data_IF_936263221670
#
_entry.id   IF_936263221670
#
_cell.length_a   1.000
_cell.length_b   1.000
_cell.length_c   1.000
_cell.angle_alpha   90.00
_cell.angle_beta   90.00
_cell.angle_gamma   90.00
#
_symmetry.space_group_name_H-M   'P 1'
#
loop_
_entity.id
_entity.type
_entity.pdbx_description
1 polymer ?
#
# COMPACT_ATOMS: atom_id res chain seq x y z
N UNK A 1 -30.83 52.21 5.38
CA UNK A 1 -29.31 51.43 4.77
C UNK A 1 -28.90 50.62 5.20
N UNK A 2 -29.93 49.05 4.98
CA UNK A 2 -29.70 47.99 5.28
C UNK A 2 -28.40 47.34 4.33
N UNK A 3 -27.05 47.37 5.18
CA UNK A 3 -26.13 47.54 3.96
C UNK A 3 -26.09 45.79 4.49
N UNK A 4 -26.37 44.84 2.71
CA UNK A 4 -26.14 43.95 2.67
C UNK A 4 -25.30 42.69 3.65
N UNK A 5 -26.14 41.80 4.73
CA UNK A 5 -25.40 41.16 5.33
C UNK A 5 -25.47 39.49 4.37
N UNK A 6 -25.16 39.71 3.31
CA UNK A 6 -25.15 38.69 2.10
C UNK A 6 -23.86 38.28 2.09
N UNK A 7 -23.07 38.56 2.76
CA UNK A 7 -21.87 37.76 2.79
C UNK A 7 -21.67 36.73 3.71
N UNK A 8 -22.42 36.69 4.58
CA UNK A 8 -22.44 35.49 5.82
C UNK A 8 -22.81 34.15 6.00
N UNK A 9 -23.22 34.19 4.90
CA UNK A 9 -24.09 32.33 4.19
C UNK A 9 -23.68 32.28 3.71
N UNK A 10 -22.19 30.99 3.92
CA UNK A 10 -22.03 30.33 2.37
C UNK A 10 -20.71 29.25 3.51
N UNK A 11 -20.68 28.58 3.00
CA UNK A 11 -19.76 27.33 3.30
C UNK A 11 -18.58 27.61 2.73
N UNK A 12 -17.44 27.78 4.04
CA UNK A 12 -16.13 28.28 3.39
C UNK A 12 -14.76 27.64 4.91
N UNK A 13 -14.07 27.77 4.51
CA UNK A 13 -12.30 27.07 5.07
C UNK A 13 -12.59 27.91 5.93
N UNK A 14 -12.33 27.50 7.44
CA UNK A 14 -11.86 27.76 8.82
C UNK A 14 -10.78 27.84 9.36
N UNK A 15 -10.12 26.31 8.34
CA UNK A 15 -8.88 26.18 8.96
C UNK A 15 -8.02 25.82 7.59
N UNK A 16 -6.67 25.47 7.26
CA UNK A 16 -5.63 25.21 6.28
C UNK A 16 -4.67 24.28 7.65
N UNK A 17 -4.21 23.38 6.23
CA UNK A 17 -2.68 22.45 6.72
C UNK A 17 -2.30 22.51 5.18
N UNK A 18 -1.41 21.59 5.31
CA UNK A 18 -0.49 21.81 4.31
C UNK A 18 -1.31 20.76 2.88
N UNK A 19 -2.00 20.18 3.40
CA UNK A 19 -2.87 19.28 1.76
C UNK A 19 -4.50 18.99 2.29
N UNK A 20 -4.80 19.79 3.59
CA UNK A 20 -5.99 19.83 4.14
C UNK A 20 -6.48 21.00 4.44
N UNK A 21 -8.12 21.19 4.28
CA UNK A 21 -8.27 22.24 5.17
C UNK A 21 -9.86 21.57 5.51
N UNK A 22 -10.37 22.47 7.02
CA UNK A 22 -11.69 22.46 7.77
C UNK A 22 -12.75 23.23 7.28
N UNK A 23 -13.72 22.62 6.94
CA UNK A 23 -14.76 23.78 6.03
C UNK A 23 -15.68 23.65 7.21
N UNK A 24 -16.34 24.86 7.56
CA UNK A 24 -17.67 25.10 8.31
C UNK A 24 -18.54 25.37 6.65
N UNK A 25 -19.87 23.98 7.18
CA UNK A 25 -20.94 23.97 6.49
C UNK A 25 -22.06 24.96 7.04
N UNK A 26 -22.90 25.53 6.29
CA UNK A 26 -24.43 26.12 7.03
C UNK A 26 -25.51 25.36 7.29
N UNK A 27 -25.39 24.15 6.48
CA UNK A 27 -26.18 22.83 6.64
C UNK A 27 -25.75 21.79 6.96
N UNK A 28 -25.77 20.58 6.92
CA UNK A 28 -25.37 19.53 7.19
C UNK A 28 -24.60 18.99 5.78
N UNK A 29 -22.71 18.97 6.26
CA UNK A 29 -22.12 18.60 5.07
C UNK A 29 -21.70 17.42 3.92
N UNK A 30 -21.77 17.40 3.04
CA UNK A 30 -22.19 16.32 2.07
C UNK A 30 -21.28 14.98 2.45
N UNK A 31 -21.89 14.14 1.67
CA UNK A 31 -21.21 12.58 1.65
C UNK A 31 -19.63 12.59 2.21
N UNK A 32 -19.44 11.75 2.88
CA UNK A 32 -17.14 11.07 2.77
C UNK A 32 -17.24 10.88 1.21
N UNK A 33 -15.95 11.28 0.64
CA UNK A 33 -16.18 10.99 -0.97
C UNK A 33 -16.74 12.44 -1.97
N UNK A 34 -17.20 13.19 -1.45
CA UNK A 34 -17.82 14.39 -2.19
C UNK A 34 -17.20 15.05 -2.54
N UNK A 35 -16.92 15.49 -3.99
CA UNK A 35 -15.84 16.36 -4.29
C UNK A 35 -16.34 17.74 -3.91
N UNK A 36 -15.71 18.94 -3.48
CA UNK A 36 -16.04 20.28 -3.11
C UNK A 36 -14.83 20.85 -3.77
N UNK A 37 -15.60 22.19 -4.68
CA UNK A 37 -15.03 22.83 -5.42
C UNK A 37 -14.66 24.40 -4.29
N UNK A 38 -13.20 24.70 -4.26
CA UNK A 38 -12.60 25.76 -3.71
C UNK A 38 -12.49 26.98 -4.58
N UNK A 39 -12.29 28.24 -4.26
CA UNK A 39 -11.79 29.03 -4.85
C UNK A 39 -12.70 29.89 -5.81
N UNK A 40 -12.69 30.75 -6.71
CA UNK A 40 -13.24 31.73 -7.38
C UNK A 40 -12.68 31.80 -8.96
N UNK A 41 -11.52 31.93 -9.34
CA UNK A 41 -11.24 31.89 -10.60
C UNK A 41 -10.96 30.64 -11.48
N UNK A 42 -9.94 29.91 -10.83
CA UNK A 42 -9.30 28.82 -11.50
C UNK A 42 -10.16 27.62 -10.38
N UNK A 43 -11.16 26.97 -10.67
CA UNK A 43 -11.50 25.90 -9.68
C UNK A 43 -10.81 24.72 -8.94
N UNK A 44 -10.34 24.68 -8.07
CA UNK A 44 -9.33 23.57 -7.12
C UNK A 44 -10.36 22.49 -6.55
N UNK A 45 -10.24 21.31 -6.42
CA UNK A 45 -11.23 20.61 -5.98
C UNK A 45 -10.80 19.66 -4.57
N UNK A 46 -11.45 19.76 -3.58
CA UNK A 46 -10.78 18.69 -2.55
C UNK A 46 -11.89 17.79 -2.42
N UNK A 47 -11.49 16.81 -1.92
CA UNK A 47 -12.11 15.50 -1.77
C UNK A 47 -12.95 15.08 -0.21
N UNK A 48 -13.91 15.77 0.58
CA UNK A 48 -14.25 15.30 1.82
C UNK A 48 -13.80 14.19 2.26
N UNK A 49 -13.40 14.17 3.09
CA UNK A 49 -12.55 12.81 3.99
C UNK A 49 -13.34 12.38 5.28
N UNK A 50 -14.01 13.24 6.19
CA UNK A 50 -14.60 13.09 7.25
C UNK A 50 -15.52 13.92 7.69
N UNK A 51 -16.50 13.61 8.63
CA UNK A 51 -17.52 15.03 9.34
C UNK A 51 -16.81 15.00 10.67
N UNK A 52 -16.55 16.14 11.05
CA UNK A 52 -15.68 16.56 12.53
C UNK A 52 -16.59 17.04 13.25
N UNK A 53 -18.24 17.00 13.06
CA UNK A 53 -19.16 17.02 13.78
C UNK A 53 -19.79 18.92 14.00
N UNK A 54 -20.71 19.61 14.42
CA UNK A 54 -20.71 21.06 14.36
C UNK A 54 -21.11 21.46 12.99
N UNK A 55 -21.11 20.83 12.05
CA UNK A 55 -21.64 20.57 10.56
C UNK A 55 -20.04 20.99 10.32
N UNK A 56 -18.94 20.78 10.88
CA UNK A 56 -17.57 20.53 9.88
C UNK A 56 -17.39 19.92 9.56
N UNK A 57 -16.25 19.61 8.63
CA UNK A 57 -16.08 18.31 7.43
C UNK A 57 -14.29 18.36 6.95
N UNK A 58 -13.37 17.55 6.94
CA UNK A 58 -12.20 17.73 6.49
C UNK A 58 -12.34 17.38 5.32
N UNK A 59 -11.62 18.38 4.42
CA UNK A 59 -11.37 18.16 3.13
C UNK A 59 -10.19 18.08 2.64
N UNK A 60 -9.57 16.96 1.66
CA UNK A 60 -8.09 16.79 1.13
C UNK A 60 -7.75 17.65 -0.38
N UNK A 61 -6.84 17.67 -0.44
CA UNK A 61 -6.31 17.95 -2.05
C UNK A 61 -5.05 16.76 -2.43
N UNK A 62 -5.09 17.00 -3.89
CA UNK A 62 -4.17 15.56 -4.37
C UNK A 62 -2.83 16.31 -4.18
N UNK A 63 -2.58 18.00 -3.99
CA UNK A 63 -1.29 17.69 -3.73
C UNK A 63 -1.24 19.35 -2.71
N UNK A 64 -0.39 19.67 -2.12
CA UNK A 64 -0.28 21.04 -1.51
C UNK A 64 -1.20 22.22 -2.07
N UNK A 65 -2.34 23.30 -1.56
CA UNK A 65 -2.36 24.35 -2.01
C UNK A 65 -2.25 25.60 -1.57
N UNK A 66 -1.89 26.25 -2.93
CA UNK A 66 -0.54 27.51 -2.38
C UNK A 66 -1.41 28.45 -1.88
N UNK A 67 -2.73 29.03 -2.63
CA UNK A 67 -3.52 29.81 -2.94
C UNK A 67 -4.93 30.02 -1.92
N UNK A 68 -5.24 28.70 -1.05
CA UNK A 68 -6.39 28.53 -0.46
C UNK A 68 -6.15 28.67 0.98
N UNK A 69 -6.85 29.95 1.45
CA UNK A 69 -6.85 30.56 2.92
C UNK A 69 -8.45 30.38 3.89
N UNK A 70 -8.08 30.79 4.69
CA UNK A 70 -9.22 30.55 5.88
C UNK A 70 -10.57 31.70 4.94
N UNK A 71 -11.59 31.22 5.11
CA UNK A 71 -12.70 32.56 4.59
C UNK A 71 -13.30 32.43 3.37
N UNK A 72 -12.46 31.36 2.30
CA UNK A 72 -12.31 30.80 0.96
C UNK A 72 -13.65 30.07 1.18
N UNK A 73 -14.68 30.60 -0.01
CA UNK A 73 -15.68 29.61 -0.37
C UNK A 73 -15.68 28.44 -0.37
N UNK A 74 -16.41 27.62 -0.20
CA UNK A 74 -16.40 26.36 -0.48
C UNK A 74 -18.18 26.11 -1.30
N UNK A 75 -18.16 25.32 -2.16
CA UNK A 75 -18.99 24.55 -2.94
C UNK A 75 -19.28 23.08 -3.10
N UNK A 76 -20.55 22.40 -2.66
CA UNK A 76 -20.52 21.05 -2.83
C UNK A 76 -21.12 20.46 -4.05
N UNK A 77 -20.00 19.95 -5.17
CA UNK A 77 -20.75 19.50 -6.15
C UNK A 77 -21.45 18.37 -6.34
N UNK A 78 -22.26 18.30 -5.48
CA UNK A 78 -22.96 17.13 -5.32
C UNK A 78 -22.36 15.70 -5.92
N UNK A 79 -21.38 15.69 -6.28
CA UNK A 79 -20.99 14.49 -7.11
C UNK A 79 -19.83 13.83 -6.12
N UNK A 80 -19.02 12.62 -6.66
CA UNK A 80 -17.58 12.04 -5.83
C UNK A 80 -16.47 13.33 -6.37
N UNK A 81 -16.18 13.15 -5.59
CA UNK A 81 -14.32 13.29 -6.03
C UNK A 81 -13.65 12.19 -7.06
N UNK A 82 -13.34 12.54 -8.01
CA UNK A 82 -12.51 11.65 -9.31
C UNK A 82 -11.68 12.00 -9.75
N UNK A 83 -10.71 11.16 -10.76
CA UNK A 83 -9.81 12.53 -11.46
C UNK A 83 -9.85 11.65 -12.89
N UNK A 84 -9.31 12.08 -13.73
CA UNK A 84 -9.31 11.62 -15.22
C UNK A 84 -7.71 10.07 -15.08
N UNK A 85 -8.00 9.24 -16.05
CA UNK A 85 -7.22 8.43 -15.85
C UNK A 85 -6.22 8.34 -17.41
N UNK A 86 -5.50 7.68 -17.15
CA UNK A 86 -4.30 7.90 -18.59
C UNK A 86 -4.86 7.46 -19.30
N UNK A 87 -4.38 7.55 -20.55
CA UNK A 87 -4.97 6.58 -21.81
C UNK A 87 -4.35 5.04 -21.39
N UNK A 88 -4.94 4.09 -22.42
CA UNK A 88 -4.97 2.30 -22.28
C UNK A 88 -3.39 2.28 -21.45
N UNK A 89 -2.29 2.60 -22.55
CA UNK A 89 -1.00 2.71 -21.83
C UNK A 89 -0.50 4.11 -21.57
N UNK A 90 -0.05 4.63 -20.27
CA UNK A 90 0.27 5.41 -20.02
C UNK A 90 1.19 6.13 -18.81
N UNK A 91 1.32 6.96 -18.26
CA UNK A 91 2.19 7.57 -17.20
C UNK A 91 1.24 9.04 -16.52
N UNK A 92 1.19 8.72 -15.47
CA UNK A 92 0.03 9.80 -15.41
C UNK A 92 0.70 10.33 -14.02
N UNK A 93 0.66 11.56 -13.40
CA UNK A 93 0.82 12.09 -12.26
C UNK A 93 0.01 13.18 -11.31
N UNK A 94 -0.39 12.66 -10.64
CA UNK A 94 -1.73 13.59 -9.61
C UNK A 94 -0.48 14.85 -9.02
N UNK A 95 -1.40 16.07 -9.86
CA UNK A 95 -1.57 17.24 -9.25
C UNK A 95 -2.54 18.02 -8.36
N UNK A 96 -2.13 19.00 -7.89
CA UNK A 96 -3.39 19.79 -6.51
C UNK A 96 -4.28 19.92 -7.59
N UNK A 97 -4.50 19.93 -8.95
CA UNK A 97 -5.71 20.01 -9.55
C UNK A 97 -6.18 18.90 -10.15
N UNK A 98 -5.72 17.90 -9.93
CA UNK A 98 -6.32 16.50 -11.06
C UNK A 98 -7.19 15.74 -10.01
N UNK A 99 -8.02 16.49 -8.81
CA UNK A 99 -9.32 15.93 -8.65
C UNK A 99 -10.23 16.63 -9.11
N UNK A 100 -11.19 16.01 -9.48
CA UNK A 100 -12.61 16.63 -10.30
C UNK A 100 -13.81 15.83 -9.66
N UNK A 101 -14.85 16.52 -10.16
CA UNK A 101 -16.16 15.97 -9.71
C UNK A 101 -16.73 14.59 -10.61
N UNK A 102 -17.04 14.09 -10.46
CA UNK A 102 -17.03 12.54 -11.66
C UNK A 102 -17.60 13.03 -12.54
N UNK A 103 -17.63 12.38 -13.57
CA UNK A 103 -18.01 12.69 -15.00
C UNK A 103 -17.87 11.32 -15.61
N UNK A 104 -18.16 11.08 -16.92
CA UNK A 104 -18.46 10.06 -18.29
C UNK A 104 -17.06 9.36 -18.21
N UNK A 105 -15.63 10.32 -18.18
CA UNK A 105 -14.51 10.14 -18.40
C UNK A 105 -13.66 10.28 -17.71
N UNK A 106 -14.00 10.10 -15.63
CA UNK A 106 -13.42 9.94 -14.63
C UNK A 106 -13.45 8.45 -14.12
N UNK A 107 -12.37 8.53 -13.21
CA UNK A 107 -12.14 7.04 -12.31
C UNK A 107 -12.56 8.12 -11.17
N UNK A 108 -14.05 7.44 -10.15
CA UNK A 108 -13.96 7.70 -8.57
C UNK A 108 -13.14 8.05 -7.92
N UNK A 109 -12.47 8.49 -6.80
CA UNK A 109 -11.31 8.67 -6.84
C UNK A 109 -11.38 7.93 -4.57
N UNK A 110 -12.59 6.76 -5.20
CA UNK A 110 -12.87 5.68 -4.28
C UNK A 110 -12.92 4.42 -4.94
N UNK A 111 -13.00 3.21 -4.03
CA UNK A 111 -13.41 2.08 -4.44
C UNK A 111 -14.69 1.49 -3.75
N UNK A 112 -15.29 0.92 -4.60
CA UNK A 112 -16.00 -0.50 -4.02
C UNK A 112 -15.59 -1.39 -3.56
N UNK A 113 -15.99 -2.27 -2.23
CA UNK A 113 -15.61 -3.19 -2.00
C UNK A 113 -16.73 -4.37 -2.72
N UNK A 114 -15.91 -5.19 -3.26
CA UNK A 114 -16.89 -6.20 -3.92
C UNK A 114 -17.21 -6.89 -2.76
N UNK A 115 -19.16 -7.79 -3.03
CA UNK A 115 -19.45 -8.45 -2.19
C UNK A 115 -19.06 -9.67 -1.63
N UNK A 116 -18.93 -10.13 -0.65
CA UNK A 116 -18.58 -11.39 -0.29
C UNK A 116 -19.09 -12.45 -1.33
N UNK A 117 -20.28 -12.76 -1.95
CA UNK A 117 -20.59 -13.63 -2.80
C UNK A 117 -19.83 -14.17 -3.73
N UNK A 118 -18.73 -12.16 -4.49
CA UNK A 118 -18.39 -12.68 -5.37
C UNK A 118 -16.47 -12.55 -5.67
N UNK A 119 -16.14 -12.56 -4.18
CA UNK A 119 -15.25 -12.92 -4.09
C UNK A 119 -14.38 -14.53 -4.39
N UNK A 120 -13.17 -14.39 -5.13
CA UNK A 120 -12.84 -15.48 -6.05
C UNK A 120 -12.08 -16.26 -4.59
N UNK A 121 -12.86 -17.86 -4.56
CA UNK A 121 -12.32 -18.51 -3.38
C UNK A 121 -10.80 -19.10 -3.89
N UNK A 122 -10.49 -19.56 -5.04
CA UNK A 122 -9.36 -19.86 -5.29
C UNK A 122 -7.80 -18.61 -5.15
N UNK A 123 -6.98 -19.45 -3.96
CA UNK A 123 -6.04 -18.52 -4.22
C UNK A 123 -4.63 -19.43 -4.79
N UNK A 124 -4.76 -19.90 -6.26
CA UNK A 124 -3.35 -20.71 -6.41
C UNK A 124 -1.96 -19.71 -6.11
N UNK A 125 -0.99 -20.25 -5.65
CA UNK A 125 -0.07 -20.19 -5.72
C UNK A 125 0.93 -19.83 -7.35
N UNK A 126 1.35 -19.17 -6.86
CA UNK A 126 2.20 -18.71 -8.52
C UNK A 126 4.17 -18.65 -8.47
N UNK A 127 4.50 -19.66 -9.06
CA UNK A 127 5.92 -19.74 -8.84
C UNK A 127 6.43 -18.56 -9.65
N UNK A 128 7.64 -18.43 -8.88
CA UNK A 128 8.56 -17.11 -9.63
C UNK A 128 9.80 -17.49 -9.53
N UNK A 129 10.29 -18.56 -9.02
CA UNK A 129 11.56 -19.32 -9.33
C UNK A 129 12.98 -18.87 -8.79
N UNK A 130 11.83 -18.59 -7.42
CA UNK A 130 13.09 -18.42 -6.11
C UNK A 130 12.03 -19.80 -5.27
N UNK A 131 13.24 -20.73 -4.93
CA UNK A 131 12.95 -22.01 -4.45
C UNK A 131 12.45 -22.18 -2.97
N UNK A 132 13.29 -21.06 -2.35
CA UNK A 132 12.92 -20.82 -0.97
C UNK A 132 11.05 -20.00 -0.74
N UNK A 133 11.32 -19.19 -1.74
CA UNK A 133 10.00 -18.06 -1.90
C UNK A 133 8.45 -18.94 -2.16
N UNK A 134 8.97 -19.83 -3.30
CA UNK A 134 8.21 -20.71 -3.79
C UNK A 134 7.78 -22.05 -2.46
N UNK A 135 8.57 -21.84 -1.42
CA UNK A 135 8.09 -23.10 -0.47
C UNK A 135 7.44 -22.49 0.66
N UNK A 136 8.52 -21.59 1.27
CA UNK A 136 7.96 -20.80 2.32
C UNK A 136 7.09 -19.77 2.33
N UNK A 137 6.98 -18.85 1.12
CA UNK A 137 5.87 -17.64 0.84
C UNK A 137 5.56 -17.44 -0.32
N UNK A 138 4.71 -18.53 -1.35
CA UNK A 138 4.59 -18.44 -2.72
C UNK A 138 3.65 -17.23 -2.96
N UNK A 139 4.50 -16.20 -3.73
CA UNK A 139 2.49 -15.12 -4.01
C UNK A 139 1.51 -16.22 -4.64
N UNK A 140 0.46 -15.47 -3.97
CA UNK A 140 -0.78 -15.64 -4.55
C UNK A 140 -1.30 -14.68 -5.78
N UNK A 141 -1.85 -15.62 -6.22
CA UNK A 141 -2.01 -15.40 -7.69
C UNK A 141 -3.63 -14.95 -7.71
N UNK A 142 -3.88 -13.76 -7.99
CA UNK A 142 -5.29 -13.15 -7.50
C UNK A 142 -5.56 -12.49 -5.68
N UNK A 143 -4.23 -12.63 -5.28
CA UNK A 143 -4.35 -12.03 -3.81
C UNK A 143 -3.29 -11.13 -3.44
N UNK A 144 -3.56 -10.35 -2.37
CA UNK A 144 -2.93 -9.47 -1.76
C UNK A 144 -1.23 -9.75 -1.03
N UNK A 145 -0.21 -9.31 -1.54
CA UNK A 145 0.97 -9.68 -0.83
C UNK A 145 1.29 -8.61 -0.59
N UNK A 146 1.92 -8.84 0.60
CA UNK A 146 2.98 -8.05 0.64
C UNK A 146 4.41 -8.20 1.52
N UNK A 147 5.47 -7.29 0.47
CA UNK A 147 6.74 -7.70 0.88
C UNK A 147 7.31 -6.31 2.18
N UNK A 148 7.56 -6.85 3.49
CA UNK A 148 7.99 -6.13 4.55
C UNK A 148 9.85 -6.15 3.96
N UNK A 149 10.11 -5.01 3.74
CA UNK A 149 11.76 -4.72 3.49
C UNK A 149 12.39 -3.96 3.93
N UNK A 150 13.48 -4.57 4.81
CA UNK A 150 14.51 -3.66 5.74
C UNK A 150 15.52 -3.25 5.06
N UNK A 151 15.55 -3.30 4.04
CA UNK A 151 16.80 -2.42 2.90
C UNK A 151 15.98 -2.02 1.41
N UNK A 152 14.58 -1.04 1.67
CA UNK A 152 14.47 -1.00 0.72
C UNK A 152 15.11 0.16 -0.29
N UNK A 153 16.29 0.62 -0.17
CA UNK A 153 17.29 1.11 -1.14
C UNK A 153 18.02 0.29 -1.75
N UNK A 154 18.04 -1.19 -1.39
CA UNK A 154 19.12 -2.19 -1.88
C UNK A 154 17.81 -3.29 -2.54
N UNK A 155 16.74 -2.82 -2.43
CA UNK A 155 15.73 -4.15 -2.49
C UNK A 155 15.75 -4.83 -3.94
N UNK A 156 15.18 -6.23 -3.62
CA UNK A 156 14.90 -7.36 -4.46
C UNK A 156 13.74 -7.08 -5.47
N UNK A 157 12.79 -6.01 -4.69
CA UNK A 157 11.74 -5.77 -5.38
C UNK A 157 11.15 -5.79 -6.82
N UNK A 158 12.02 -4.83 -7.37
CA UNK A 158 11.88 -4.63 -8.68
C UNK A 158 12.18 -5.83 -9.41
N UNK A 159 13.15 -7.01 -9.22
CA UNK A 159 12.98 -8.18 -9.68
C UNK A 159 12.31 -8.73 -9.52
N UNK A 160 11.37 -8.83 -8.23
CA UNK A 160 10.42 -9.92 -8.01
C UNK A 160 8.92 -9.00 -8.66
N UNK A 161 9.01 -8.23 -8.86
CA UNK A 161 8.00 -7.62 -9.72
C UNK A 161 8.07 -7.75 -11.23
N UNK A 162 8.96 -7.79 -11.38
CA UNK A 162 9.20 -8.46 -12.88
C UNK A 162 8.76 -9.46 -13.01
N UNK A 163 8.92 -10.92 -12.00
CA UNK A 163 9.21 -12.05 -12.13
C UNK A 163 7.43 -12.54 -11.90
N UNK A 164 7.21 -11.88 -11.17
CA UNK A 164 5.63 -12.01 -11.29
C UNK A 164 4.77 -11.84 -12.47
N UNK A 165 4.98 -10.73 -13.18
CA UNK A 165 4.09 -10.10 -14.11
C UNK A 165 4.69 -11.02 -15.27
N UNK A 166 5.97 -11.05 -15.34
CA UNK A 166 6.23 -12.53 -16.65
C UNK A 166 5.31 -14.41 -16.18
N UNK A 167 4.67 -14.19 -14.92
CA UNK A 167 4.21 -15.35 -14.72
C UNK A 167 2.86 -14.93 -14.52
N UNK A 168 2.56 -14.18 -14.93
CA UNK A 168 1.07 -13.83 -14.61
C UNK A 168 0.78 -13.30 -16.11
N UNK A 169 -0.65 -13.67 -16.81
CA UNK A 169 -1.11 -13.36 -18.12
C UNK A 169 -2.55 -12.13 -17.70
N UNK A 170 -1.80 -10.61 -17.10
CA UNK A 170 -2.61 -10.42 -16.75
C UNK A 170 -2.85 -9.05 -17.50
N UNK A 171 -4.22 -8.19 -18.09
CA UNK A 171 -4.39 -8.00 -18.60
C UNK A 171 -4.06 -6.04 -19.03
N UNK A 172 -4.12 -6.09 -17.76
CA UNK A 172 -3.60 -4.57 -16.89
C UNK A 172 -2.66 -4.62 -15.88
N UNK A 173 -1.27 -4.48 -16.17
CA UNK A 173 -0.07 -3.83 -15.15
C UNK A 173 0.37 -2.52 -14.95
N UNK A 174 -0.56 -2.20 -13.67
CA UNK A 174 -0.03 -1.09 -12.90
C UNK A 174 1.11 -1.47 -11.90
N UNK A 175 1.89 0.38 -12.41
CA UNK A 175 2.86 0.69 -11.55
C UNK A 175 2.47 1.84 -10.48
N UNK A 176 2.65 1.68 -9.30
CA UNK A 176 3.17 2.87 -8.44
C UNK A 176 4.83 3.25 -8.20
N UNK A 177 5.17 3.80 -8.89
CA UNK A 177 6.72 4.59 -8.53
C UNK A 177 7.19 5.50 -8.39
N UNK A 178 8.47 5.83 -8.00
CA UNK A 178 8.71 7.63 -7.34
C UNK A 178 8.75 8.19 -8.68
N UNK A 179 8.93 9.19 -8.54
CA UNK A 179 8.43 9.79 -9.82
C UNK A 179 10.37 10.38 -10.34
N UNK A 180 11.59 10.01 -9.57
CA UNK A 180 12.65 9.97 -9.90
C UNK A 180 12.81 8.37 -10.59
N UNK A 181 11.87 7.27 -10.29
CA UNK A 181 12.47 6.36 -10.58
C UNK A 181 12.18 5.84 -12.14
N UNK A 182 12.84 4.83 -12.83
CA UNK A 182 12.45 4.57 -14.35
C UNK A 182 11.17 3.82 -14.17
N UNK A 183 10.34 3.89 -15.35
CA UNK A 183 9.74 3.30 -15.73
C UNK A 183 9.92 1.50 -15.49
N UNK A 184 8.99 0.86 -14.77
CA UNK A 184 9.18 -0.95 -15.31
C UNK A 184 8.93 -1.08 -16.92
N UNK A 185 9.78 -1.83 -17.69
CA UNK A 185 9.12 -2.07 -18.76
C UNK A 185 7.92 -3.01 -18.84
N UNK A 186 7.50 -4.21 -17.94
CA UNK A 186 6.13 -4.48 -17.91
C UNK A 186 4.60 -3.94 -17.57
N UNK A 187 5.28 -2.59 -17.15
CA UNK A 187 4.02 -1.63 -16.73
C UNK A 187 3.22 -1.22 -17.52
N UNK A 188 1.93 -1.70 -17.91
CA UNK A 188 1.16 -0.92 -19.13
C UNK A 188 0.56 0.61 -18.15
N UNK A 189 0.39 1.07 -17.15
CA UNK A 189 -0.21 2.01 -16.83
C UNK A 189 1.25 2.60 -15.38
N UNK A 190 1.55 3.44 -15.31
CA UNK A 190 2.29 4.12 -14.31
C UNK A 190 2.01 5.20 -13.71
N UNK A 191 1.39 5.26 -12.43
CA UNK A 191 0.93 6.17 -11.62
C UNK A 191 2.24 6.86 -10.76
N UNK A 192 2.99 7.92 -11.41
CA UNK A 192 3.89 8.70 -10.64
C UNK A 192 3.70 8.95 -8.86
N UNK A 193 4.38 8.68 -7.77
CA UNK A 193 4.29 9.24 -6.58
C UNK A 193 5.42 10.56 -6.34
N UNK A 194 5.15 11.08 -6.17
CA UNK A 194 6.19 11.99 -5.30
C UNK A 194 6.97 11.64 -4.00
N UNK A 195 8.06 12.36 -3.69
CA UNK A 195 8.98 11.79 -3.13
C UNK A 195 8.14 12.20 -1.20
N UNK A 196 7.31 13.25 -1.33
CA UNK A 196 6.82 13.03 0.20
C UNK A 196 5.50 11.82 0.01
N UNK A 197 5.15 11.98 1.08
CA UNK A 197 4.62 10.63 2.09
C UNK A 197 2.98 10.98 1.71
N UNK A 198 2.53 12.21 1.11
CA UNK A 198 1.53 12.90 0.96
C UNK A 198 0.90 12.46 -0.38
N UNK A 199 2.13 12.68 -1.22
CA UNK A 199 2.15 12.09 -2.46
C UNK A 199 1.78 11.10 -2.87
N UNK A 200 3.01 10.53 -2.34
CA UNK A 200 2.52 9.18 -2.55
C UNK A 200 1.26 8.04 -2.05
N UNK A 201 0.46 8.46 -1.05
CA UNK A 201 -0.63 7.90 -0.78
C UNK A 201 -1.24 8.37 -1.77
N UNK A 202 -1.28 9.50 -2.02
CA UNK A 202 -2.72 9.87 -3.11
C UNK A 202 -2.43 8.91 -4.41
N UNK A 203 -0.86 8.75 -4.77
CA UNK A 203 -0.89 8.05 -6.16
C UNK A 203 -0.63 6.39 -5.78
N UNK A 204 -0.75 6.14 -4.68
CA UNK A 204 -0.90 4.52 -4.30
C UNK A 204 -2.71 4.52 -4.38
N UNK A 205 -3.13 5.08 -3.91
CA UNK A 205 -4.61 5.55 -3.83
C UNK A 205 -5.54 5.71 -5.17
N UNK A 206 -4.88 6.23 -5.90
CA UNK A 206 -5.19 6.33 -7.55
C UNK A 206 -4.83 5.15 -8.26
N UNK A 207 -3.86 4.65 -7.85
CA UNK A 207 -3.01 3.37 -8.64
C UNK A 207 -4.51 2.17 -8.09
N UNK A 208 -4.78 2.18 -6.95
CA UNK A 208 -6.31 1.21 -5.99
C UNK A 208 -7.19 1.37 -6.74
N UNK A 209 -7.94 2.76 -6.99
CA UNK A 209 -8.87 3.63 -8.00
C UNK A 209 -8.57 2.61 -9.79
N UNK A 210 -7.73 2.62 -10.34
CA UNK A 210 -7.26 1.99 -11.42
C UNK A 210 -7.27 0.72 -11.43
N UNK A 211 -6.90 0.35 -10.48
CA UNK A 211 -7.00 -1.41 -10.09
C UNK A 211 -8.48 -1.86 -10.25
N UNK A 212 -9.00 -1.56 -8.98
CA UNK A 212 -10.60 -1.93 -8.98
C UNK A 212 -11.53 -1.11 -10.10
N UNK A 213 -11.31 -0.44 -10.91
CA UNK A 213 -11.81 0.05 -12.13
C UNK A 213 -11.58 -0.66 -13.08
N UNK A 214 -10.72 -1.37 -13.64
CA UNK A 214 -10.43 -2.46 -14.67
C UNK A 214 -10.61 -3.89 -14.15
N UNK A 215 -10.65 -3.89 -12.51
CA UNK A 215 -11.26 -5.44 -12.18
C UNK A 215 -12.60 -5.35 -12.39
N UNK A 216 -13.04 -4.12 -12.34
CA UNK A 216 -15.34 -4.43 -12.30
C UNK A 216 -15.81 -4.19 -13.68
N UNK A 217 -14.51 -3.79 -14.40
CA UNK A 217 -14.53 -4.69 -16.47
C UNK A 217 -14.04 -5.49 -16.35
N UNK A 218 -13.94 -6.46 -15.13
CA UNK A 218 -13.55 -7.52 -16.15
C UNK A 218 -12.04 -7.76 -16.59
N UNK A 219 -11.37 -7.19 -16.22
CA UNK A 219 -9.56 -7.30 -16.46
C UNK A 219 -9.54 -7.85 -15.59
N UNK A 220 -8.44 -8.64 -15.62
CA UNK A 220 -7.56 -9.55 -14.88
C UNK A 220 -6.43 -8.34 -15.23
N UNK A 221 -5.93 -8.17 -13.21
CA UNK A 221 -4.63 -7.16 -12.98
C UNK A 221 -3.98 -7.66 -12.29
N UNK A 222 -2.42 -7.19 -12.78
CA UNK A 222 -1.41 -6.86 -11.97
C UNK A 222 -0.89 -5.45 -11.05
N UNK A 223 -1.19 -5.60 -10.11
CA UNK A 223 -0.23 -3.62 -8.74
C UNK A 223 0.67 -4.31 -8.54
N UNK A 224 1.55 -3.50 -8.52
CA UNK A 224 2.83 -2.94 -7.77
C UNK A 224 2.69 -1.97 -7.43
N UNK A 225 3.10 -1.68 -6.12
CA UNK A 225 3.44 -0.48 -5.38
C UNK A 225 4.40 -0.57 -4.30
N UNK A 226 4.54 0.72 -3.89
CA UNK A 226 5.38 1.13 -2.47
C UNK A 226 4.10 1.52 -1.63
N UNK A 227 4.30 1.34 -0.39
CA UNK A 227 3.37 2.43 0.55
C UNK A 227 4.63 2.96 1.07
N UNK A 228 3.45 3.99 1.78
CA UNK A 228 4.77 5.32 2.70
C UNK A 228 5.11 4.54 3.61
N UNK A 229 6.35 4.93 3.97
CA UNK A 229 7.03 4.40 5.23
C UNK A 229 6.20 4.42 6.70
N UNK A 230 6.07 3.87 7.15
CA UNK A 230 5.42 4.25 8.70
C UNK A 230 6.39 5.69 9.35
N UNK A 231 5.62 6.32 9.74
CA UNK A 231 6.14 7.17 10.48
C UNK A 231 6.84 6.73 11.61
N UNK A 232 8.29 6.13 11.83
CA UNK A 232 7.99 5.66 13.13
C UNK A 232 8.13 6.90 14.04
N UNK A 233 7.72 6.23 15.35
CA UNK A 233 7.63 6.94 16.57
C UNK A 233 8.72 7.15 16.91
N UNK A 234 9.65 7.87 16.10
CA UNK A 234 11.12 8.12 16.93
C UNK A 234 10.89 8.76 18.54
N UNK A 235 11.44 8.38 19.53
CA UNK A 235 11.49 8.71 20.88
C UNK A 235 11.86 9.98 20.93
N UNK A 236 12.19 10.76 19.98
CA UNK A 236 12.54 12.05 20.34
C UNK A 236 11.74 13.11 19.78
N UNK A 237 11.08 13.21 19.00
CA UNK A 237 10.55 14.10 18.19
C UNK A 237 9.32 14.07 19.20
N UNK A 238 9.55 15.68 19.62
CA UNK A 238 8.29 16.46 20.41
C UNK A 238 6.94 16.25 19.49
N UNK A 239 6.07 16.06 20.45
CA UNK A 239 4.39 16.08 20.53
C UNK A 239 4.27 16.28 18.85
N UNK A 240 3.52 16.09 17.54
CA UNK A 240 3.46 16.71 16.66
C UNK A 240 2.32 18.06 16.85
N UNK A 241 2.63 19.13 16.74
CA UNK A 241 1.66 19.94 16.26
C UNK A 241 0.33 19.39 15.17
N UNK A 242 -0.67 19.98 16.48
CA UNK A 242 -2.39 19.78 15.94
C UNK A 242 -2.35 19.81 14.29
N UNK A 243 -2.19 20.50 13.64
CA UNK A 243 -1.68 20.55 11.99
C UNK A 243 -1.31 19.32 11.66
N UNK A 244 -0.45 18.86 12.19
CA UNK A 244 0.64 17.37 11.85
C UNK A 244 -0.21 16.18 12.33
N UNK A 245 -1.02 16.20 13.24
CA UNK A 245 -2.01 15.45 13.71
C UNK A 245 -3.21 15.44 12.81
N UNK A 246 -3.59 16.10 12.09
CA UNK A 246 -4.93 16.09 11.34
C UNK A 246 -4.28 15.50 10.10
N UNK A 247 -2.70 16.06 9.46
CA UNK A 247 -2.15 15.67 8.08
C UNK A 247 -2.08 14.20 8.15
N UNK A 248 -1.43 13.42 9.17
CA UNK A 248 -1.68 12.17 9.85
C UNK A 248 -2.52 10.98 9.66
N UNK A 249 -3.60 11.87 10.03
CA UNK A 249 -5.26 11.16 10.59
C UNK A 249 -5.73 11.45 8.87
N UNK A 250 -5.52 12.05 8.44
CA UNK A 250 -6.05 11.80 6.25
C UNK A 250 -4.78 10.68 5.57
N UNK A 251 -3.83 11.05 5.92
CA UNK A 251 -2.85 9.90 5.46
C UNK A 251 -3.26 8.48 5.39
N UNK A 252 -3.59 8.40 6.83
CA UNK A 252 -4.08 7.08 7.24
C UNK A 252 -5.35 6.75 6.63
N UNK A 253 -6.06 7.88 6.67
CA UNK A 253 -7.48 7.55 5.66
C UNK A 253 -7.34 7.09 4.51
N UNK A 254 -6.38 7.71 3.92
CA UNK A 254 -6.19 7.38 2.45
C UNK A 254 -5.52 5.94 2.18
N UNK A 255 -4.62 5.91 3.22
CA UNK A 255 -4.01 4.58 3.21
C UNK A 255 -5.10 3.39 3.32
N UNK A 256 -5.76 3.24 4.37
CA UNK A 256 -6.77 2.79 4.61
C UNK A 256 -7.61 1.59 3.94
N UNK A 257 -7.60 0.60 4.45
CA UNK A 257 -8.61 -0.62 3.48
C UNK A 257 -7.53 -0.74 1.80
N UNK A 258 -6.36 -0.13 1.70
CA UNK A 258 -6.05 -0.48 0.07
C UNK A 258 -6.24 -1.81 -0.21
N UNK A 259 -6.22 -3.12 0.75
CA UNK A 259 -6.28 -4.28 0.30
C UNK A 259 -7.84 -5.03 -0.27
N UNK A 260 -8.79 -3.70 0.45
CA UNK A 260 -10.24 -4.35 -0.07
C UNK A 260 -10.52 -3.58 -1.45
N UNK A 261 -10.01 -2.84 -1.89
CA UNK A 261 -9.66 -2.00 -3.48
C UNK A 261 -9.12 -3.31 -4.46
N UNK A 262 -8.10 -4.05 -3.77
CA UNK A 262 -7.18 -5.36 -4.72
C UNK A 262 -8.20 -6.69 -4.38
N UNK A 263 -9.13 -6.52 -3.96
CA UNK A 263 -10.05 -7.95 -4.02
C UNK A 263 -9.90 -8.58 -5.51
N UNK A 264 -10.02 -9.54 -5.73
CA UNK A 264 -10.58 -10.31 -6.73
C UNK A 264 -11.66 -10.45 -6.44
N UNK A 265 -12.20 -10.92 -7.53
CA UNK A 265 -13.82 -11.40 -8.15
C UNK A 265 -13.88 -12.57 -8.71
N UNK A 266 -14.90 -13.41 -9.00
CA UNK A 266 -14.77 -14.46 -9.69
C UNK A 266 -14.39 -14.63 -11.28
N UNK A 267 -14.80 -13.09 -11.81
CA UNK A 267 -14.77 -13.04 -13.24
C UNK A 267 -13.00 -11.93 -13.14
N UNK A 268 -12.61 -12.07 -12.57
CA UNK A 268 -11.10 -10.73 -12.85
C UNK A 268 -10.25 -11.21 -11.71
N UNK A 269 -9.22 -11.64 -11.73
CA UNK A 269 -7.61 -11.35 -10.58
C UNK A 269 -7.53 -10.42 -10.28
N UNK A 270 -6.77 -9.64 -9.05
CA UNK A 270 -6.16 -8.51 -9.09
C UNK A 270 -4.90 -9.52 -8.04
N UNK A 271 -4.00 -9.37 -8.95
CA UNK A 271 -2.52 -9.96 -8.11
C UNK A 271 -2.20 -8.45 -7.53
N UNK A 272 -2.04 -8.56 -6.65
CA UNK A 272 -0.59 -7.10 -5.84
C UNK A 272 0.47 -7.24 -5.52
N UNK A 273 1.17 -6.41 -5.60
CA UNK A 273 2.25 -6.78 -4.87
C UNK A 273 3.12 -5.34 -4.53
N UNK A 274 2.64 -5.77 -2.95
CA UNK A 274 3.04 -4.07 -1.92
C UNK A 274 3.94 -3.79 -1.41
N UNK A 275 4.98 -3.38 -1.97
CA UNK A 275 6.54 -2.94 -0.94
C UNK A 275 5.53 -2.13 0.40
N UNK A 276 6.03 -2.42 1.78
CA UNK A 276 6.53 -1.96 2.76
C UNK A 276 7.59 -1.71 3.14
N UNK A 277 8.14 -0.38 3.34
CA UNK A 277 9.72 -0.42 3.91
C UNK A 277 9.97 0.07 5.86
N UNK A 278 10.54 -0.90 5.79
CA UNK A 278 10.76 -1.09 7.27
C UNK A 278 12.10 -0.27 8.13
N UNK A 279 12.04 0.71 8.49
CA UNK A 279 13.65 1.66 8.53
C UNK A 279 13.83 0.83 9.65
N UNK A 280 13.20 0.25 10.97
CA UNK A 280 13.27 0.21 12.08
C UNK A 280 13.52 -1.37 12.66
N UNK A 281 13.94 -1.74 13.44
CA UNK A 281 13.75 -3.17 13.95
C UNK A 281 12.73 -3.58 13.79
N UNK A 282 12.50 -4.98 12.85
CA UNK A 282 11.03 -5.77 12.78
C UNK A 282 10.52 -6.23 14.28
N UNK A 283 10.91 -5.84 15.32
CA UNK A 283 9.85 -5.77 16.33
C UNK A 283 8.46 -4.73 15.99
N UNK A 284 7.34 -5.47 16.12
CA UNK A 284 6.27 -4.27 16.03
C UNK A 284 5.57 -4.14 14.82
N UNK A 285 6.57 -5.22 13.81
CA UNK A 285 5.77 -4.89 12.94
C UNK A 285 4.25 -5.21 12.15
N UNK A 286 3.71 -6.44 13.30
CA UNK A 286 2.48 -6.43 13.32
C UNK A 286 1.68 -5.27 13.63
N UNK A 287 1.47 -4.80 14.43
CA UNK A 287 1.44 -3.26 15.31
C UNK A 287 1.45 -2.84 14.16
N UNK A 288 2.23 -2.31 13.09
CA UNK A 288 2.85 -1.16 11.98
C UNK A 288 1.64 -1.85 11.10
N UNK A 289 1.48 -3.25 10.54
CA UNK A 289 0.64 -3.69 9.56
C UNK A 289 -0.85 -3.32 9.63
N UNK A 290 -1.08 -3.15 11.46
CA UNK A 290 -2.48 -3.26 12.13
C UNK A 290 -2.72 -1.49 12.01
N UNK A 291 -1.82 -0.84 12.31
CA UNK A 291 -1.60 0.79 12.25
C UNK A 291 -2.28 1.21 10.98
N UNK A 292 -1.37 0.82 9.94
CA UNK A 292 -1.73 0.99 8.19
C UNK A 292 -3.23 0.83 7.71
N UNK A 293 -3.53 -0.62 8.46
CA UNK A 293 -5.44 -0.81 8.09
C UNK A 293 -5.08 -1.46 6.64
N UNK A 294 -3.82 -2.02 6.80
CA UNK A 294 -3.35 -2.86 5.36
C UNK A 294 -4.11 -4.12 5.40
N UNK A 295 -4.91 -4.41 6.00
CA UNK A 295 -5.98 -5.65 6.00
C UNK A 295 -5.05 -6.98 6.31
N UNK A 296 -5.69 -7.91 6.32
CA UNK A 296 -4.33 -9.30 6.12
C UNK A 296 -4.01 -9.87 4.98
N UNK A 297 -3.04 -9.95 4.76
CA UNK A 297 -2.26 -10.27 3.33
C UNK A 297 -2.24 -11.57 3.15
N UNK A 298 -2.71 -12.16 1.69
CA UNK A 298 -2.51 -13.58 1.37
C UNK A 298 -0.95 -13.94 1.31
N UNK A 299 -0.08 -13.78 1.05
CA UNK A 299 1.11 -13.69 1.29
C UNK A 299 1.91 -12.52 2.12
N UNK A 300 2.73 -12.81 2.97
CA UNK A 300 3.64 -11.50 3.29
C UNK A 300 5.26 -12.43 3.60
N UNK A 301 5.82 -11.57 2.78
CA UNK A 301 7.54 -12.21 2.41
C UNK A 301 8.44 -10.99 3.35
N UNK A 302 9.22 -11.51 4.22
CA UNK A 302 9.85 -10.81 5.21
C UNK A 302 10.87 -10.40 4.44
N UNK A 303 12.08 -9.13 4.24
CA UNK A 303 13.27 -9.03 4.62
C UNK A 303 13.72 -8.56 5.37
N UNK A 304 14.82 -9.31 6.04
CA UNK A 304 15.41 -8.63 7.15
C UNK A 304 16.42 -6.89 6.63
N UNK A 305 16.95 -6.16 7.58
CA UNK A 305 18.15 -5.31 7.49
C UNK A 305 19.21 -6.04 6.79
N UNK A 306 19.41 -6.77 6.89
CA UNK A 306 20.83 -7.36 5.90
C UNK A 306 20.71 -8.14 4.71
N UNK A 307 19.44 -7.46 4.32
CA UNK A 307 18.79 -7.86 3.15
C UNK A 307 18.30 -9.24 2.39
N UNK A 308 18.41 -10.46 3.77
CA UNK A 308 18.21 -11.50 3.53
C UNK A 308 17.22 -11.98 3.94
N UNK A 309 16.49 -12.80 3.35
CA UNK A 309 15.38 -13.22 3.36
C UNK A 309 15.06 -14.49 4.29
N UNK A 310 13.69 -13.79 5.53
CA UNK A 310 13.15 -14.29 6.87
C UNK A 310 11.94 -15.24 6.21
N UNK A 311 12.64 -16.68 6.22
CA UNK A 311 11.29 -17.70 5.82
C UNK A 311 10.59 -17.77 7.08
N UNK A 312 11.33 -17.89 8.23
CA UNK A 312 10.66 -17.61 9.72
C UNK A 312 9.57 -17.07 10.03
N UNK A 313 9.67 -16.05 9.48
CA UNK A 313 8.83 -14.72 9.48
C UNK A 313 8.00 -14.45 8.42
N UNK A 314 7.69 -15.37 7.34
CA UNK A 314 7.34 -15.47 6.24
C UNK A 314 5.94 -15.85 6.25
N UNK A 315 4.71 -15.75 5.33
CA UNK A 315 3.87 -16.50 5.51
C UNK A 315 3.01 -16.40 4.07
N UNK A 316 2.36 -17.32 3.91
CA UNK A 316 1.42 -17.51 2.56
C UNK A 316 -0.14 -18.41 2.83
N UNK A 317 -1.41 -18.02 2.18
CA UNK A 317 -2.72 -18.68 2.54
C UNK A 317 -2.79 -19.33 0.79
N UNK A 318 -1.59 -19.31 0.30
CA UNK A 318 -1.81 -19.69 -1.19
C UNK A 318 -2.20 -21.47 -1.35
N UNK A 319 -3.31 -21.62 -2.18
CA UNK A 319 -3.59 -22.78 -2.32
C UNK A 319 -2.39 -24.05 -3.16
N UNK A 320 -2.16 -24.81 -1.95
CA UNK A 320 -0.87 -25.78 -2.52
C UNK A 320 -1.66 -27.86 -2.53
N UNK A 321 -1.12 -27.79 -2.91
CA UNK A 321 -1.17 -29.47 -3.73
C UNK A 321 -0.48 -30.19 -2.01
N UNK A 322 -1.21 -31.59 -1.41
CA UNK A 322 -0.83 -32.32 -0.57
C UNK A 322 1.29 -32.15 -0.14
N UNK A 323 1.66 -32.48 -1.00
CA UNK A 323 3.29 -32.71 -1.94
C UNK A 323 4.30 -31.47 -1.11
N UNK A 324 3.33 -30.53 -1.99
CA UNK A 324 3.56 -28.78 -1.44
C UNK A 324 3.96 -28.58 0.13
N UNK A 325 2.65 -28.60 0.26
CA UNK A 325 2.27 -28.58 2.33
C UNK A 325 3.30 -29.04 2.90
N UNK A 326 3.65 -30.64 2.68
CA UNK A 326 4.51 -31.83 3.61
C UNK A 326 5.85 -31.21 3.62
N UNK A 327 6.58 -30.61 2.35
CA UNK A 327 7.72 -30.10 1.77
C UNK A 327 7.71 -29.00 3.13
N UNK A 328 6.93 -28.31 2.49
CA UNK A 328 6.87 -26.75 3.41
C UNK A 328 7.02 -27.38 4.78
N UNK A 329 6.05 -28.43 5.56
CA UNK A 329 5.76 -28.55 6.97
C UNK A 329 6.79 -29.13 7.54
N UNK A 330 8.29 -29.29 6.92
CA UNK A 330 9.43 -30.45 7.18
C UNK A 330 10.31 -29.41 7.40
N UNK A 331 10.80 -28.49 5.90
CA UNK A 331 11.07 -28.05 6.29
C UNK A 331 11.28 -26.33 7.61
N UNK A 332 9.90 -26.23 7.66
CA UNK A 332 9.42 -24.97 9.10
C UNK A 332 9.62 -26.17 10.35
N UNK A 333 9.51 -27.15 10.21
CA UNK A 333 10.01 -28.34 11.50
C UNK A 333 11.59 -27.97 11.81
N UNK A 334 12.71 -27.77 10.50
CA UNK A 334 13.58 -28.09 11.10
C UNK A 334 14.17 -26.47 11.28
N UNK A 335 13.46 -25.48 10.79
CA UNK A 335 13.75 -24.09 10.99
C UNK A 335 13.48 -23.72 12.55
N UNK A 336 12.35 -24.23 13.36
CA UNK A 336 12.00 -24.25 14.69
C UNK A 336 13.03 -24.95 15.43
N UNK A 337 13.52 -26.08 15.10
CA UNK A 337 14.62 -26.98 15.61
C UNK A 337 16.06 -25.86 15.32
N UNK A 338 16.27 -25.64 14.50
CA UNK A 338 17.47 -24.90 14.40
C UNK A 338 17.23 -23.01 15.60
N UNK A 339 15.88 -22.86 15.57
CA UNK A 339 16.14 -22.02 16.66
C UNK A 339 16.24 -21.97 17.88
N UNK A 340 15.30 -23.55 18.66
CA UNK A 340 15.42 -23.97 19.49
C UNK A 340 17.52 -24.17 20.08
N UNK A 341 18.06 -25.16 19.05
CA UNK A 341 19.32 -25.02 19.26
C UNK A 341 20.34 -23.87 19.28
N UNK A 342 19.83 -23.03 18.42
CA UNK A 342 20.96 -21.44 19.05
C UNK A 342 20.40 -21.10 19.87
N UNK A 343 19.35 -21.11 20.59
CA UNK A 343 18.98 -21.09 22.13
C UNK A 343 20.16 -21.99 22.83
N UNK A 344 20.26 -22.92 22.68
CA UNK A 344 20.65 -23.75 23.56
C UNK A 344 22.29 -22.89 23.58
N UNK A 345 22.53 -23.04 21.82
CA UNK A 345 23.78 -22.76 21.31
C UNK A 345 24.55 -21.24 22.51
N UNK A 346 23.40 -20.23 22.60
CA UNK A 346 23.92 -19.16 22.89
C UNK A 346 23.84 -18.96 24.48
N UNK A 347 23.24 -20.17 25.10
CA UNK A 347 23.71 -20.12 26.78
C UNK A 347 24.55 -20.82 27.00
N UNK A 348 24.98 -22.25 26.29
CA UNK A 348 26.15 -23.25 26.52
C UNK A 348 27.14 -23.09 25.57
N UNK A 349 26.90 -22.14 24.91
CA UNK A 349 28.09 -22.47 23.36
C UNK A 349 28.45 -23.65 22.95
N UNK A 350 29.49 -23.85 21.45
CA UNK A 350 29.26 -24.85 20.76
C UNK A 350 29.98 -26.09 20.76
N UNK A 351 30.33 -26.20 21.91
CA UNK A 351 30.81 -27.31 22.92
C UNK A 351 29.79 -28.50 23.18
N UNK A 352 28.84 -28.04 23.31
CA UNK A 352 27.28 -28.67 24.38
C UNK A 352 26.23 -29.29 22.97
N UNK A 353 26.63 -28.46 21.50
CA UNK A 353 26.21 -29.18 20.98
C UNK A 353 26.93 -30.32 19.79
N UNK A 354 26.43 -31.42 19.64
CA UNK A 354 26.67 -32.14 18.24
C UNK A 354 27.04 -32.00 16.84
N UNK A 355 27.46 -32.50 16.33
CA UNK A 355 28.01 -32.31 14.92
C UNK A 355 26.30 -32.52 14.08
N UNK A 356 25.44 -33.17 14.12
CA UNK A 356 24.03 -32.95 13.68
C UNK A 356 23.37 -32.01 14.07
N UNK A 357 23.80 -31.45 15.40
CA UNK A 357 22.59 -30.57 15.81
C UNK A 357 23.38 -28.92 15.24
N UNK A 358 24.73 -28.49 15.01
CA UNK A 358 25.42 -28.05 14.09
C UNK A 358 24.94 -27.85 12.69
N UNK A 359 25.00 -29.24 12.23
CA UNK A 359 24.56 -29.12 10.75
C UNK A 359 23.00 -28.51 10.09
N UNK A 360 22.08 -28.62 11.64
CA UNK A 360 20.70 -27.82 11.40
C UNK A 360 20.65 -26.97 11.62
N UNK A 361 21.61 -26.34 12.15
CA UNK A 361 22.11 -24.55 12.46
C UNK A 361 22.30 -24.58 10.58
N UNK A 362 23.43 -24.82 10.94
CA UNK A 362 24.16 -24.41 9.32
C UNK A 362 23.13 -24.47 7.82
N UNK A 363 21.93 -25.40 7.77
CA UNK A 363 21.22 -25.81 6.95
C UNK A 363 20.42 -24.65 6.94
N UNK A 364 19.58 -24.62 8.15
CA UNK A 364 18.34 -23.65 8.26
C UNK A 364 19.06 -21.91 8.05
N UNK A 365 20.05 -21.47 8.45
CA UNK A 365 20.95 -20.40 8.27
C UNK A 365 21.16 -20.54 6.94
N UNK A 366 21.53 -21.46 5.98
CA UNK A 366 21.73 -21.08 4.35
C UNK A 366 20.32 -21.08 3.73
N UNK A 367 19.14 -21.00 4.29
CA UNK A 367 18.00 -20.18 3.96
C UNK A 367 17.83 -18.73 3.88
N UNK A 368 18.80 -18.08 5.03
CA UNK A 368 18.80 -17.16 5.42
C UNK A 368 19.74 -16.17 4.19
N UNK A 369 19.06 -16.04 3.19
CA UNK A 369 20.15 -15.14 1.75
C UNK A 369 19.48 -14.33 1.00
N UNK A 370 19.76 -13.21 0.14
CA UNK A 370 19.14 -12.69 -0.50
C UNK A 370 18.20 -13.78 -1.36
N UNK A 371 17.01 -12.64 -1.64
CA UNK A 371 15.90 -13.82 -2.93
C UNK A 371 16.66 -13.89 -4.53
N UNK A 372 16.70 -14.66 -5.52
CA UNK A 372 17.00 -14.50 -6.30
C UNK A 372 18.84 -14.42 -6.56
N UNK A 373 19.59 -15.08 -5.71
CA UNK A 373 20.96 -15.02 -5.90
C UNK A 373 20.79 -16.58 -5.82
N UNK A 374 21.52 -17.11 -7.35
CA UNK A 374 22.01 -18.31 -7.62
C UNK A 374 23.42 -18.72 -6.75
N UNK A 375 23.58 -17.85 -6.47
CA UNK A 375 25.82 -18.43 -5.45
C UNK A 375 24.90 -18.85 -4.10
N UNK A 376 24.88 -20.35 -4.00
CA UNK A 376 25.33 -20.39 -2.54
C UNK A 376 26.79 -20.17 -2.17
N UNK A 377 27.02 -19.10 -1.45
CA UNK A 377 28.02 -18.79 -0.75
C UNK A 377 29.59 -20.30 -0.84
N UNK A 378 29.58 -20.57 -1.47
CA UNK A 378 30.72 -21.35 -1.26
C UNK A 378 31.79 -21.04 -0.40
N UNK A 379 31.69 -21.90 0.99
CA UNK A 379 32.28 -21.64 2.01
C UNK A 379 33.83 -21.69 1.33
N UNK A 380 34.88 -20.97 1.57
CA UNK A 380 36.34 -21.31 1.86
C UNK A 380 36.75 -21.43 2.56
#
# INVERSE_FOLDING_TARGET
MEIDNYESRRDRIVECADHSAEVQFEESPPPVGTAVRVGHDEPLYGRLTEHLGNRRAEIVFSGAPEDVQPGDAVEDTGRPAAFRPPDETGRMRLTVDSLTPESEESIPFEWTRPDFADLAASRPALAVGDELLDIFSPIVAGGFNLIVDGRPSESTYPELTARVEESLDADVSICVVGSEAPAPDWANLIVDAPADDWGAAMALRAGVCLAADARDRGRSVFFAGRLPAPRGASPTERRPSESKRATGASMESLVNRVGDGLLSVDSSAVTSLLQLPVTAELEGLESIIETLGIGESDAQIVIGNDGCYRPERSTSDADRDASARQHETEKRRTLRRAAELQEKRAIWGDDELNPEELDIIRHAESWRRPLFCDTVPQQS
#
